data_IF_448551283854
#
_entry.id   IF_448551283854
#
_cell.length_a   1.000
_cell.length_b   1.000
_cell.length_c   1.000
_cell.angle_alpha   90.00
_cell.angle_beta   90.00
_cell.angle_gamma   90.00
#
_symmetry.space_group_name_H-M   'P 1'
#
loop_
_entity.id
_entity.type
_entity.pdbx_description
1 polymer ?
#
# COMPACT_ATOMS: atom_id res chain seq x y z
N UNK A 1 45.75 21.07 18.92
CA UNK A 1 44.36 20.36 19.43
C UNK A 1 44.04 19.61 17.89
N UNK A 2 44.30 18.71 17.79
CA UNK A 2 43.59 18.61 16.41
C UNK A 2 42.24 17.48 17.23
N UNK A 3 40.89 17.74 16.84
CA UNK A 3 40.11 17.16 17.22
C UNK A 3 39.51 15.63 16.29
N UNK A 4 40.07 14.71 16.76
CA UNK A 4 39.97 13.66 15.82
C UNK A 4 38.01 13.23 16.13
N UNK A 5 37.35 13.29 14.65
CA UNK A 5 36.16 13.25 14.85
C UNK A 5 36.26 11.08 14.53
N UNK A 6 34.82 10.56 15.06
CA UNK A 6 34.94 8.76 14.57
C UNK A 6 34.93 9.11 13.30
N UNK A 7 35.20 8.06 12.67
CA UNK A 7 35.29 7.80 11.36
C UNK A 7 33.62 6.77 11.41
N UNK A 8 32.74 7.15 10.80
CA UNK A 8 31.72 6.46 10.17
C UNK A 8 32.02 5.43 9.67
N UNK A 9 31.83 4.28 10.13
CA UNK A 9 31.79 3.01 9.89
C UNK A 9 31.39 2.75 8.53
N UNK A 10 32.29 2.27 7.61
CA UNK A 10 31.33 1.49 6.19
C UNK A 10 30.12 0.69 6.37
N UNK A 11 29.31 1.13 5.80
CA UNK A 11 28.30 -0.55 5.63
C UNK A 11 28.99 -1.46 5.86
N UNK A 12 28.49 -2.59 6.61
CA UNK A 12 28.97 -4.29 5.91
C UNK A 12 28.60 -4.45 4.82
N UNK A 13 29.59 -4.63 4.07
CA UNK A 13 29.14 -5.19 2.65
C UNK A 13 28.94 -6.95 2.71
N UNK A 14 27.58 -7.11 2.98
CA UNK A 14 27.34 -8.93 3.08
C UNK A 14 26.95 -9.24 1.23
N UNK A 15 27.90 -9.07 0.44
CA UNK A 15 27.89 -9.55 -0.58
C UNK A 15 27.25 -11.46 -0.68
N UNK A 16 25.62 -11.62 -0.52
CA UNK A 16 25.70 -13.08 -1.06
C UNK A 16 26.18 -13.51 -2.05
N UNK A 17 26.66 -14.55 -2.44
CA UNK A 17 27.22 -15.43 -3.39
C UNK A 17 25.43 -15.55 -4.16
N UNK A 18 25.61 -15.42 -5.20
CA UNK A 18 24.80 -15.32 -6.88
C UNK A 18 23.70 -16.54 -5.86
N UNK A 19 22.43 -16.11 -5.79
CA UNK A 19 21.30 -16.58 -5.43
C UNK A 19 21.20 -17.84 -4.56
N UNK A 20 21.71 -18.35 -3.41
CA UNK A 20 21.49 -18.47 -2.46
C UNK A 20 20.76 -18.13 -1.49
N UNK A 21 19.90 -18.68 -0.72
CA UNK A 21 18.47 -18.20 0.69
C UNK A 21 19.81 -17.85 1.43
N UNK A 22 19.23 -17.03 2.24
CA UNK A 22 20.02 -16.29 3.04
C UNK A 22 20.27 -17.22 4.18
N UNK A 23 21.41 -17.67 4.80
CA UNK A 23 21.10 -18.30 5.91
C UNK A 23 21.34 -17.55 7.35
N UNK A 24 20.96 -18.61 8.27
CA UNK A 24 20.51 -18.14 9.38
C UNK A 24 21.17 -16.58 10.20
N UNK A 25 22.13 -16.11 10.16
CA UNK A 25 23.08 -15.06 10.38
C UNK A 25 22.54 -14.21 9.43
N UNK A 26 22.48 -14.19 8.30
CA UNK A 26 22.12 -13.39 7.41
C UNK A 26 20.50 -12.80 7.56
N UNK A 27 19.35 -13.73 8.01
CA UNK A 27 18.12 -13.75 8.74
C UNK A 27 18.27 -13.10 9.65
N UNK A 28 19.20 -12.67 10.71
CA UNK A 28 19.57 -12.08 11.81
C UNK A 28 19.53 -10.60 11.58
N UNK A 29 20.29 -10.69 10.75
CA UNK A 29 21.44 -8.88 10.31
C UNK A 29 20.16 -8.75 9.60
N UNK A 30 19.46 -8.82 8.97
CA UNK A 30 18.21 -8.23 8.27
C UNK A 30 17.11 -8.06 9.30
N UNK A 31 17.04 -8.52 10.20
CA UNK A 31 15.90 -8.23 11.20
C UNK A 31 16.42 -7.51 11.82
N UNK A 32 17.60 -7.16 12.18
CA UNK A 32 18.58 -6.29 13.24
C UNK A 32 18.47 -5.32 12.27
N UNK A 33 18.43 -4.91 10.93
CA UNK A 33 18.83 -3.84 10.06
C UNK A 33 17.32 -3.10 9.96
N UNK A 34 16.16 -4.09 10.48
CA UNK A 34 14.67 -4.21 10.01
C UNK A 34 14.78 -2.83 10.93
N UNK A 35 14.48 -3.86 12.15
CA UNK A 35 14.32 -3.11 13.60
C UNK A 35 14.81 -1.69 13.69
N UNK A 36 16.48 -1.27 13.39
CA UNK A 36 16.53 -0.05 13.70
C UNK A 36 16.06 0.84 12.14
N UNK A 37 15.68 0.40 11.55
CA UNK A 37 14.98 1.78 10.80
C UNK A 37 13.70 1.91 10.94
N UNK A 38 12.56 0.81 11.44
CA UNK A 38 11.56 1.12 11.84
C UNK A 38 11.96 2.57 13.51
N UNK A 39 12.91 2.05 14.36
CA UNK A 39 13.19 2.51 15.12
C UNK A 39 13.42 3.89 14.82
N UNK A 40 14.49 4.13 14.19
CA UNK A 40 15.03 5.44 13.52
C UNK A 40 14.13 6.76 12.85
N UNK A 41 13.03 5.57 12.20
CA UNK A 41 11.67 6.51 11.66
C UNK A 41 10.47 6.98 12.67
N UNK A 42 10.57 6.41 14.12
CA UNK A 42 9.70 6.59 14.62
C UNK A 42 9.86 7.41 15.72
N UNK A 43 8.74 8.24 15.99
CA UNK A 43 8.97 9.74 16.69
C UNK A 43 7.46 9.98 16.60
N UNK A 44 7.11 10.74 18.25
CA UNK A 44 5.90 12.03 18.08
C UNK A 44 4.60 10.89 17.94
N UNK A 45 4.99 9.06 18.27
CA UNK A 45 4.03 8.48 18.42
C UNK A 45 3.41 7.65 16.89
N UNK A 46 3.87 8.45 15.76
CA UNK A 46 3.93 8.11 14.88
C UNK A 46 5.47 7.33 13.90
N UNK A 47 5.57 6.66 12.65
CA UNK A 47 6.61 6.33 11.96
C UNK A 47 6.56 7.17 10.61
N UNK A 48 7.67 7.79 10.18
CA UNK A 48 7.81 8.25 8.88
C UNK A 48 8.40 7.11 7.69
N UNK A 49 7.38 7.48 6.71
CA UNK A 49 7.46 6.42 5.98
C UNK A 49 9.15 6.00 5.38
N UNK A 50 9.89 7.03 5.03
CA UNK A 50 11.08 7.60 4.76
C UNK A 50 11.60 8.51 5.45
N UNK A 51 12.79 8.69 5.65
CA UNK A 51 13.31 9.87 7.02
C UNK A 51 13.73 11.22 5.62
N UNK A 52 14.05 11.08 4.57
CA UNK A 52 14.37 11.97 3.98
C UNK A 52 13.29 12.46 2.49
N UNK A 53 12.31 11.60 2.16
CA UNK A 53 11.56 11.84 0.90
C UNK A 53 9.86 11.51 1.65
N UNK A 54 9.74 11.15 2.57
CA UNK A 54 8.01 10.88 3.16
C UNK A 54 8.08 11.33 4.59
N UNK A 55 8.23 12.36 4.80
CA UNK A 55 8.52 12.85 6.61
C UNK A 55 6.81 12.72 7.23
N UNK A 56 5.81 12.50 6.59
CA UNK A 56 5.08 11.92 7.37
C UNK A 56 4.44 10.79 7.66
N UNK A 57 2.87 10.56 8.12
CA UNK A 57 2.32 9.48 8.05
C UNK A 57 1.50 9.25 6.45
N UNK A 58 1.82 8.29 6.31
CA UNK A 58 0.91 7.92 5.21
C UNK A 58 0.19 6.65 5.71
N UNK A 59 -1.07 6.34 5.19
CA UNK A 59 -2.05 5.52 5.64
C UNK A 59 -1.37 3.90 5.72
N UNK A 60 -1.46 3.72 4.56
CA UNK A 60 -1.37 2.34 3.86
C UNK A 60 -0.24 1.78 4.96
N UNK A 61 0.89 2.95 4.32
CA UNK A 61 1.87 2.55 5.36
C UNK A 61 2.32 2.35 6.82
N UNK A 62 1.48 3.29 7.43
CA UNK A 62 1.28 3.10 8.50
C UNK A 62 0.43 1.67 9.25
N UNK A 63 -0.09 1.22 8.78
CA UNK A 63 -1.06 -0.45 8.48
C UNK A 63 0.32 -1.19 8.44
N UNK A 64 0.91 -1.04 7.51
CA UNK A 64 1.96 -2.57 6.98
C UNK A 64 2.83 -1.90 8.36
N UNK A 65 3.48 -0.70 8.62
CA UNK A 65 4.48 -0.65 9.69
C UNK A 65 4.22 -0.84 10.96
N UNK A 66 2.65 -1.17 11.55
CA UNK A 66 2.16 -1.27 13.04
C UNK A 66 2.24 -2.50 12.57
N UNK A 67 2.13 -3.48 11.38
CA UNK A 67 2.63 -4.72 11.46
C UNK A 67 3.59 -5.24 11.60
N UNK A 68 4.74 -4.75 11.32
CA UNK A 68 6.03 -5.04 11.44
C UNK A 68 6.28 -4.85 13.02
N UNK A 69 5.82 -3.49 13.45
CA UNK A 69 6.18 -2.94 15.08
C UNK A 69 5.46 -4.27 15.96
N UNK A 70 4.60 -4.46 15.75
CA UNK A 70 4.00 -5.80 16.46
C UNK A 70 5.03 -6.60 16.47
N UNK A 71 5.97 -7.39 15.82
CA UNK A 71 7.33 -8.16 16.41
C UNK A 71 8.14 -7.43 17.41
N UNK A 72 8.39 -6.52 17.25
CA UNK A 72 9.33 -5.61 18.01
C UNK A 72 8.50 -4.95 19.70
N UNK A 73 6.89 -4.24 19.29
CA UNK A 73 6.37 -3.52 20.28
C UNK A 73 4.78 -3.89 20.26
N UNK A 74 4.19 -4.43 21.12
CA UNK A 74 2.94 -4.45 20.11
C UNK A 74 2.48 -3.24 20.79
N UNK A 75 2.36 -2.60 21.83
CA UNK A 75 1.61 -1.86 21.88
C UNK A 75 2.23 0.02 21.15
N UNK A 76 3.35 -0.33 20.77
CA UNK A 76 3.62 0.62 19.60
C UNK A 76 3.16 0.68 18.30
N UNK A 77 2.93 -0.45 18.02
CA UNK A 77 2.04 -1.19 16.68
C UNK A 77 0.76 -0.39 17.17
N UNK A 78 0.00 -0.81 18.10
CA UNK A 78 -1.08 -0.23 18.34
C UNK A 78 -1.48 1.85 18.35
N UNK A 79 -0.04 2.25 19.25
CA UNK A 79 0.08 3.88 18.86
C UNK A 79 -0.01 4.19 17.41
N UNK A 80 0.92 2.76 16.36
CA UNK A 80 1.35 3.72 14.99
C UNK A 80 -0.43 4.07 15.05
N UNK A 81 -1.09 3.15 14.44
CA UNK A 81 -2.54 3.31 14.28
C UNK A 81 -3.31 4.29 15.11
N UNK A 82 -3.72 3.84 16.36
CA UNK A 82 -4.31 5.64 17.04
C UNK A 82 -3.80 7.08 16.32
N UNK A 83 -2.29 6.90 15.64
CA UNK A 83 -2.03 8.28 15.15
C UNK A 83 -2.83 8.70 13.97
N UNK A 84 -2.99 7.88 13.20
CA UNK A 84 -4.26 7.77 11.91
C UNK A 84 -5.25 8.02 11.97
N UNK A 85 -5.96 7.33 13.26
CA UNK A 85 -7.33 7.18 13.66
C UNK A 85 -7.47 8.82 14.18
N UNK A 86 -6.57 9.21 14.99
CA UNK A 86 -6.47 10.76 15.21
C UNK A 86 -6.83 11.58 13.96
N UNK A 87 -6.89 11.08 12.52
CA UNK A 87 -6.75 12.10 11.22
C UNK A 87 -8.50 11.69 10.77
N UNK A 88 -9.19 10.67 11.23
CA UNK A 88 -10.10 10.02 10.37
C UNK A 88 -11.30 11.38 10.43
N UNK A 89 -11.95 11.55 9.55
CA UNK A 89 -12.79 12.73 8.99
C UNK A 89 -14.19 12.06 9.38
N UNK A 90 -14.58 13.10 9.75
CA UNK A 90 -16.27 12.64 10.19
C UNK A 90 -17.41 12.17 9.48
N UNK A 91 -17.04 11.71 8.15
CA UNK A 91 -17.94 11.00 7.30
C UNK A 91 -16.83 9.46 7.67
N UNK A 92 -16.22 9.11 8.74
CA UNK A 92 -15.36 8.21 8.12
C UNK A 92 -14.20 7.86 7.65
N UNK A 93 -13.97 8.60 6.63
CA UNK A 93 -12.79 8.45 5.75
C UNK A 93 -11.76 8.15 6.69
N UNK A 94 -10.55 7.63 6.20
CA UNK A 94 -9.30 7.56 6.79
C UNK A 94 -8.17 8.32 5.85
N UNK A 95 -7.87 9.29 5.92
CA UNK A 95 -6.90 9.92 4.95
C UNK A 95 -5.50 9.16 4.68
N UNK A 96 -5.43 9.70 3.06
CA UNK A 96 -3.80 9.09 2.49
C UNK A 96 -2.49 9.97 3.44
N UNK A 97 -2.78 10.96 3.80
CA UNK A 97 -1.63 11.48 4.88
C UNK A 97 -1.98 12.53 6.00
N UNK A 98 -1.63 11.82 7.02
CA UNK A 98 -2.03 12.85 8.30
C UNK A 98 -0.08 13.45 8.00
N UNK A 99 -0.27 15.02 7.95
CA UNK A 99 0.70 15.80 8.33
C UNK A 99 1.42 15.84 9.78
N UNK A 100 2.72 15.74 9.49
CA UNK A 100 2.99 16.12 10.65
C UNK A 100 3.72 17.55 10.94
N UNK A 101 3.45 18.83 12.21
CA UNK A 101 2.98 19.53 12.36
C UNK A 101 4.44 20.28 12.25
N UNK A 102 5.39 19.50 12.82
CA UNK A 102 6.91 20.00 12.58
C UNK A 102 7.50 19.71 11.71
N UNK A 103 7.15 18.52 10.03
CA UNK A 103 7.41 18.98 9.00
C UNK A 103 7.06 19.91 8.02
N UNK A 104 7.97 20.93 7.57
CA UNK A 104 6.90 22.14 7.16
C UNK A 104 7.33 21.95 5.44
N UNK A 105 8.48 21.52 5.50
CA UNK A 105 9.39 21.58 4.16
C UNK A 105 9.07 20.18 3.10
N UNK A 106 7.32 19.85 2.90
CA UNK A 106 6.98 18.89 1.77
C UNK A 106 5.97 19.20 0.84
N UNK A 107 6.02 18.98 -0.02
CA UNK A 107 5.08 19.13 -1.08
C UNK A 107 4.28 18.12 -1.65
N UNK A 108 3.00 17.87 -2.24
CA UNK A 108 1.96 19.25 -1.63
C UNK A 108 1.66 18.87 -0.48
N UNK A 109 1.77 19.74 0.62
CA UNK A 109 1.61 20.26 2.15
C UNK A 109 0.11 20.55 2.36
N UNK A 110 -0.09 20.81 3.70
CA UNK A 110 -1.55 20.93 3.89
C UNK A 110 -2.37 22.36 3.80
N UNK A 111 -1.16 23.31 3.92
CA UNK A 111 -1.74 24.17 3.05
C UNK A 111 -2.57 24.00 1.50
N UNK A 112 -1.71 23.14 1.01
CA UNK A 112 -2.04 23.07 -0.67
C UNK A 112 -3.38 21.70 -0.39
N UNK A 113 -3.36 21.51 0.17
CA UNK A 113 -5.09 20.37 0.55
C UNK A 113 -5.99 20.61 0.83
N UNK A 114 -5.41 22.09 2.00
CA UNK A 114 -6.28 23.01 2.62
C UNK A 114 -7.88 22.41 2.99
N UNK A 115 -8.00 21.37 3.72
CA UNK A 115 -8.84 19.91 3.46
C UNK A 115 -9.92 20.97 4.43
N UNK A 116 -9.27 21.34 5.86
CA UNK A 116 -10.24 22.03 7.11
C UNK A 116 -10.91 22.96 6.32
N UNK A 117 -10.18 24.56 5.15
CA UNK A 117 -10.85 25.08 4.59
C UNK A 117 -12.22 25.13 3.47
N UNK A 118 -11.80 23.42 3.12
CA UNK A 118 -12.85 23.36 1.99
C UNK A 118 -13.85 21.94 2.25
N UNK A 119 -13.77 21.45 3.28
CA UNK A 119 -14.28 20.54 3.71
C UNK A 119 -14.30 20.16 5.14
N UNK A 120 -16.41 20.82 5.55
CA UNK A 120 -16.79 20.40 7.08
C UNK A 120 -16.33 19.42 7.96
N UNK A 121 -16.56 18.12 7.21
CA UNK A 121 -15.86 17.20 8.15
C UNK A 121 -14.67 16.37 7.85
N UNK A 122 -13.62 17.15 7.46
CA UNK A 122 -12.32 17.25 7.52
C UNK A 122 -11.63 17.79 9.19
N UNK A 123 -10.77 17.11 9.44
CA UNK A 123 -10.18 17.15 10.93
C UNK A 123 -9.54 18.44 10.52
N UNK A 124 -9.42 19.14 11.56
CA UNK A 124 -8.61 20.72 11.98
C UNK A 124 -7.06 20.43 12.42
N UNK A 125 -7.50 19.29 13.25
CA UNK A 125 -5.79 19.03 14.09
C UNK A 125 -6.06 17.38 14.18
N UNK A 126 -5.30 16.51 13.42
CA UNK A 126 -3.67 17.05 12.96
C UNK A 126 -4.57 17.00 11.68
N UNK A 127 -3.60 18.08 10.64
CA UNK A 127 -4.12 18.39 9.15
C UNK A 127 -3.80 17.44 9.04
N UNK A 128 -4.65 16.58 7.75
CA UNK A 128 -5.28 15.40 6.42
C UNK A 128 -4.97 16.08 4.93
N UNK A 129 -4.14 15.31 4.22
CA UNK A 129 -5.22 14.92 2.68
C UNK A 129 -6.62 14.71 2.59
N UNK A 130 -6.96 15.13 1.51
CA UNK A 130 -8.67 14.96 0.93
C UNK A 130 -8.92 13.80 0.57
N UNK A 131 -7.86 13.05 0.11
CA UNK A 131 -8.00 11.54 -0.59
C UNK A 131 -7.86 10.27 0.77
N UNK A 132 -7.88 9.04 0.27
CA UNK A 132 -7.62 7.83 0.89
C UNK A 132 -6.88 6.93 0.75
N UNK A 133 -6.48 5.71 1.01
CA UNK A 133 -5.18 5.19 0.14
C UNK A 133 -6.21 3.44 0.12
N UNK A 134 -5.14 2.81 0.02
CA UNK A 134 -6.03 0.83 0.12
C UNK A 134 -6.20 0.43 1.63
N UNK A 135 -7.34 -0.20 1.81
CA UNK A 135 -7.70 0.10 3.13
C UNK A 135 -7.15 -1.84 3.69
N UNK A 136 -5.89 -1.13 3.94
CA UNK A 136 -5.24 -3.03 4.20
C UNK A 136 -5.32 -2.48 5.64
N UNK A 137 -6.06 -1.26 6.45
CA UNK A 137 -5.95 -1.81 8.26
C UNK A 137 -6.35 -2.46 8.90
N UNK A 138 -7.60 -3.53 8.58
CA UNK A 138 -8.11 -4.50 9.15
C UNK A 138 -7.24 -5.45 8.98
N UNK A 139 -6.71 -5.83 7.84
CA UNK A 139 -5.89 -7.32 7.74
C UNK A 139 -4.48 -6.56 8.65
N UNK A 140 -3.73 -5.58 8.68
CA UNK A 140 -2.89 -4.81 9.77
C UNK A 140 -3.37 -5.29 11.35
N UNK A 141 -4.59 -4.87 11.75
CA UNK A 141 -5.35 -5.03 13.28
C UNK A 141 -5.15 -6.72 13.15
N UNK A 142 -5.53 -7.51 12.12
CA UNK A 142 -5.89 -9.24 12.13
C UNK A 142 -4.01 -9.39 12.63
N UNK A 143 -3.27 -8.96 11.98
CA UNK A 143 -1.72 -9.46 12.20
C UNK A 143 -0.98 -9.10 13.42
N UNK A 144 -1.34 -7.50 13.94
CA UNK A 144 -1.02 -7.32 15.54
C UNK A 144 -1.65 -8.38 16.43
N UNK A 145 -2.92 -8.46 16.35
CA UNK A 145 -3.79 -9.50 17.05
C UNK A 145 -2.99 -11.09 17.14
N UNK A 146 -2.96 -11.38 15.99
CA UNK A 146 -2.14 -13.23 16.03
C UNK A 146 -1.03 -12.67 16.45
N UNK A 147 -0.11 -11.93 16.12
CA UNK A 147 1.33 -11.63 16.62
C UNK A 147 1.31 -11.42 18.66
N UNK A 148 -0.02 -10.90 18.99
CA UNK A 148 0.19 -10.49 20.12
C UNK A 148 -0.38 -11.37 21.02
N UNK A 149 -1.12 -12.57 20.52
CA UNK A 149 -1.64 -13.76 20.84
C UNK A 149 -0.22 -15.16 21.64
N UNK A 150 0.58 -15.07 20.00
CA UNK A 150 1.96 -15.85 19.85
C UNK A 150 2.52 -15.26 21.33
N UNK A 151 2.66 -13.93 21.26
CA UNK A 151 3.95 -13.54 22.86
C UNK A 151 3.23 -13.76 23.59
N UNK A 152 1.80 -13.67 24.09
CA UNK A 152 1.34 -14.24 25.04
C UNK A 152 1.36 -12.61 26.43
N UNK A 153 0.67 -13.01 27.39
CA UNK A 153 0.49 -11.91 28.33
C UNK A 153 0.01 -10.76 28.30
N UNK A 154 1.18 -9.66 28.81
CA UNK A 154 0.79 -8.36 28.27
C UNK A 154 0.53 -7.79 27.01
N UNK A 155 1.38 -8.60 25.97
CA UNK A 155 1.40 -8.57 24.57
C UNK A 155 -0.26 -8.93 24.03
N UNK A 156 -1.12 -10.03 24.55
CA UNK A 156 -2.59 -10.13 24.44
C UNK A 156 -3.35 -9.27 24.73
N UNK A 157 -3.24 -8.93 26.04
CA UNK A 157 -4.20 -7.96 26.62
C UNK A 157 -3.77 -6.40 26.09
N UNK A 158 -2.81 -6.20 26.09
CA UNK A 158 -2.55 -4.89 25.37
C UNK A 158 -3.45 -4.85 23.87
N UNK A 159 -3.28 -5.59 23.13
CA UNK A 159 -3.95 -5.67 21.93
C UNK A 159 -5.50 -5.86 22.18
N UNK A 160 -5.53 -6.66 23.21
CA UNK A 160 -7.25 -7.17 22.75
C UNK A 160 -7.72 -5.66 23.64
N UNK A 161 -7.21 -5.31 24.54
CA UNK A 161 -7.63 -3.75 24.90
C UNK A 161 -7.93 -2.83 23.85
N UNK A 162 -6.84 -2.33 23.12
CA UNK A 162 -6.67 -1.80 22.16
C UNK A 162 -7.77 -1.98 21.35
N UNK A 163 -7.87 -3.04 20.70
CA UNK A 163 -9.11 -3.41 19.61
C UNK A 163 -10.36 -2.90 20.07
N UNK A 164 -10.76 -2.98 21.63
CA UNK A 164 -12.48 -2.63 21.62
C UNK A 164 -12.71 -1.63 21.13
N UNK A 165 -10.87 -0.37 21.81
CA UNK A 165 -11.44 1.22 20.95
C UNK A 165 -10.90 1.21 19.66
N UNK A 166 -10.19 0.54 19.19
CA UNK A 166 -10.07 0.73 17.47
C UNK A 166 -11.44 0.12 16.87
N UNK A 167 -12.20 -0.30 16.80
CA UNK A 167 -12.82 -1.63 16.46
C UNK A 167 -13.86 -0.82 15.25
N UNK A 168 -14.90 0.95 16.37
CA UNK A 168 -15.84 1.48 15.93
C UNK A 168 -15.10 2.09 14.89
N UNK A 169 -13.87 2.63 14.79
CA UNK A 169 -13.10 3.81 13.71
C UNK A 169 -12.56 2.93 12.78
N UNK A 170 -12.68 1.30 12.90
CA UNK A 170 -12.24 0.63 11.49
C UNK A 170 -13.37 0.36 10.91
N UNK A 171 -14.76 0.13 11.54
CA UNK A 171 -16.23 -0.20 11.05
C UNK A 171 -16.58 1.62 10.24
N UNK A 172 -16.48 2.38 10.81
CA UNK A 172 -16.68 4.12 10.42
C UNK A 172 -15.65 4.13 8.98
N UNK A 173 -14.66 3.57 9.00
CA UNK A 173 -13.51 3.27 7.83
C UNK A 173 -14.49 2.37 6.57
N UNK A 174 -15.05 1.38 6.86
CA UNK A 174 -15.68 0.32 6.19
C UNK A 174 -16.55 0.74 5.66
N UNK A 175 -17.40 1.24 6.56
CA UNK A 175 -18.68 2.07 5.72
C UNK A 175 -18.53 2.97 4.99
N UNK A 176 -17.80 3.67 5.23
CA UNK A 176 -17.73 4.99 4.12
C UNK A 176 -17.69 4.36 2.88
N UNK A 177 -16.49 3.54 3.01
CA UNK A 177 -15.78 3.17 1.56
C UNK A 177 -16.80 2.25 1.09
N UNK A 178 -17.58 1.41 1.79
CA UNK A 178 -18.77 0.40 0.96
C UNK A 178 -19.87 1.39 0.69
N UNK A 179 -20.42 2.78 1.31
CA UNK A 179 -21.67 3.79 0.52
C UNK A 179 -20.90 4.49 -0.18
N UNK A 180 -19.48 5.14 -0.06
CA UNK A 180 -19.47 6.53 -0.37
C UNK A 180 -18.69 6.36 -1.54
N UNK A 181 -17.97 5.33 -1.95
CA UNK A 181 -16.72 4.81 -3.37
C UNK A 181 -17.34 3.71 -4.16
N UNK A 182 -18.36 2.66 -3.59
CA UNK A 182 -19.15 2.35 -4.37
C UNK A 182 -21.13 2.25 -3.99
N UNK A 183 -21.43 3.45 -4.74
CA UNK A 183 -22.83 3.98 -4.27
C UNK A 183 -23.91 3.10 -5.06
N UNK A 184 -23.00 3.07 -6.06
CA UNK A 184 -24.00 1.86 -7.21
C UNK A 184 -24.31 0.59 -6.61
N UNK A 185 -23.08 0.24 -5.98
CA UNK A 185 -23.42 -1.88 -5.30
C UNK A 185 -22.57 -2.41 -6.27
N UNK A 186 -21.63 -1.92 -6.78
CA UNK A 186 -20.99 -2.99 -7.81
C UNK A 186 -20.09 -3.45 -7.35
N UNK A 187 -19.82 -3.56 -6.51
CA UNK A 187 -18.29 -4.52 -5.85
C UNK A 187 -17.11 -4.33 -6.02
N UNK A 188 -16.82 -2.51 -6.22
CA UNK A 188 -15.72 -2.21 -7.24
C UNK A 188 -15.08 -0.30 -6.56
N UNK A 189 -14.63 -0.16 -5.86
CA UNK A 189 -14.05 1.05 -5.39
C UNK A 189 -14.15 1.94 -6.46
N UNK A 190 -14.23 3.11 -6.36
CA UNK A 190 -14.23 4.79 -7.25
C UNK A 190 -13.40 4.76 -6.40
N UNK A 191 -12.15 5.37 -7.09
CA UNK A 191 -11.13 6.65 -6.96
C UNK A 191 -11.05 7.75 -7.80
N UNK A 192 -10.69 8.95 -6.91
CA UNK A 192 -10.61 10.11 -7.35
C UNK A 192 -9.20 11.12 -7.88
N UNK A 193 -8.66 10.02 -7.76
CA UNK A 193 -7.39 10.67 -8.08
C UNK A 193 -5.91 8.87 -7.88
N UNK A 194 -5.12 9.08 -8.60
CA UNK A 194 -4.19 8.06 -8.53
C UNK A 194 -3.27 7.44 -7.81
N UNK A 195 -3.31 8.65 -6.60
CA UNK A 195 -2.30 7.99 -5.56
C UNK A 195 -3.41 7.55 -4.42
N UNK A 196 -4.59 7.73 -4.35
CA UNK A 196 -5.85 6.89 -3.64
C UNK A 196 -5.35 5.00 -3.50
N UNK A 197 -5.20 4.53 -5.55
CA UNK A 197 -4.42 3.36 -5.68
C UNK A 197 -3.58 2.69 -4.70
N UNK A 198 -2.40 4.14 -4.33
CA UNK A 198 -1.02 3.73 -3.81
C UNK A 198 0.27 3.26 -4.77
N UNK A 199 -0.68 3.45 -6.37
CA UNK A 199 0.76 2.87 -7.42
C UNK A 199 0.51 3.85 -8.72
N UNK A 200 0.78 5.15 -8.07
CA UNK A 200 0.27 6.67 -8.43
C UNK A 200 0.74 6.82 -9.60
N UNK A 201 1.12 6.27 -10.93
CA UNK A 201 2.07 6.48 -12.27
C UNK A 201 2.15 5.05 -12.84
N UNK A 202 0.78 4.12 -12.28
CA UNK A 202 1.09 3.00 -13.06
C UNK A 202 0.34 2.90 -14.06
N UNK A 203 0.41 2.38 -15.40
CA UNK A 203 0.08 2.57 -16.66
C UNK A 203 -1.36 2.37 -17.02
N UNK A 204 -2.13 1.72 -15.52
CA UNK A 204 -3.33 1.89 -15.77
C UNK A 204 -4.14 2.69 -15.89
N UNK A 205 -3.74 3.93 -14.82
CA UNK A 205 -3.94 5.47 -14.84
C UNK A 205 -3.92 6.02 -16.12
N UNK A 206 -2.78 5.99 -16.79
CA UNK A 206 -2.89 6.56 -18.50
C UNK A 206 -4.01 7.01 -19.51
N UNK A 207 -5.15 5.95 -19.67
CA UNK A 207 -6.19 6.49 -20.28
C UNK A 207 -7.15 7.37 -19.43
N UNK A 208 -6.80 7.28 -18.40
CA UNK A 208 -7.92 8.21 -17.48
C UNK A 208 -7.07 10.06 -17.44
N UNK A 209 -5.74 9.59 -17.11
CA UNK A 209 -5.27 10.73 -17.18
C UNK A 209 -4.96 11.29 -18.48
N UNK A 210 -4.86 11.15 -19.58
CA UNK A 210 -5.30 11.38 -21.13
C UNK A 210 -6.38 12.51 -20.88
N UNK A 211 -7.75 11.67 -20.20
CA UNK A 211 -8.66 12.75 -20.03
C UNK A 211 -8.74 14.29 -19.26
N UNK A 212 -7.71 14.51 -18.57
CA UNK A 212 -7.34 15.39 -17.84
C UNK A 212 -6.60 16.20 -18.53
N UNK A 213 -7.71 17.82 -18.78
CA UNK A 213 -7.13 18.88 -19.03
C UNK A 213 -6.96 19.93 -17.89
N UNK A 214 -5.41 20.06 -17.78
CA UNK A 214 -4.86 21.23 -17.19
C UNK A 214 -5.30 22.82 -17.26
N UNK A 215 -5.89 23.20 -16.70
CA UNK A 215 -5.77 24.77 -16.86
C UNK A 215 -5.20 25.79 -16.18
N UNK A 216 -5.39 26.75 -16.89
CA UNK A 216 -4.65 28.04 -16.82
C UNK A 216 -4.32 28.60 -15.37
N UNK A 217 -5.55 28.30 -14.49
CA UNK A 217 -5.36 28.16 -12.98
C UNK A 217 -5.07 27.88 -11.86
N UNK A 218 -3.99 26.51 -12.63
CA UNK A 218 -3.11 25.42 -11.78
C UNK A 218 -1.97 26.52 -10.60
N UNK A 219 -2.10 26.85 -9.83
CA UNK A 219 -1.28 27.73 -9.32
C UNK A 219 0.13 27.15 -8.85
N UNK A 220 1.49 28.01 -9.14
CA UNK A 220 2.46 27.55 -9.06
C UNK A 220 3.07 26.64 -7.76
N UNK A 221 3.79 25.76 -8.22
CA UNK A 221 4.68 25.44 -7.25
C UNK A 221 5.56 24.55 -7.90
N UNK A 222 6.46 23.98 -6.78
CA UNK A 222 7.81 23.29 -6.84
C UNK A 222 7.84 21.73 -6.26
N UNK A 223 8.54 21.04 -7.10
CA UNK A 223 8.73 19.77 -6.53
C UNK A 223 10.06 19.87 -5.56
N UNK A 224 9.54 18.45 -4.57
CA UNK A 224 10.35 18.30 -3.93
C UNK A 224 11.44 16.79 -4.05
N UNK A 225 10.09 15.78 -4.48
CA UNK A 225 10.70 14.44 -4.83
C UNK A 225 11.53 14.68 -5.91
N UNK A 226 12.01 15.34 -6.57
CA UNK A 226 12.96 15.41 -7.82
C UNK A 226 14.53 16.32 -7.08
N UNK A 227 14.15 16.72 -5.77
CA UNK A 227 15.55 17.41 -5.23
C UNK A 227 16.29 16.07 -4.04
N UNK A 228 15.38 14.86 -4.18
CA UNK A 228 15.83 13.99 -3.02
C UNK A 228 16.41 12.70 -4.13
N UNK A 229 14.85 12.45 -5.20
CA UNK A 229 15.43 11.00 -6.54
C UNK A 229 16.54 11.99 -7.91
N UNK A 230 17.46 11.89 -7.43
CA UNK A 230 18.37 12.27 -8.82
C UNK A 230 18.39 12.04 -9.74
N UNK A 231 17.67 10.58 -10.11
CA UNK A 231 17.61 10.19 -11.71
C UNK A 231 16.30 10.16 -11.60
N UNK A 232 15.76 11.29 -12.35
CA UNK A 232 14.25 11.70 -12.41
C UNK A 232 13.82 10.90 -13.67
N UNK A 233 14.20 9.99 -14.09
CA UNK A 233 13.58 8.78 -14.86
C UNK A 233 12.88 7.79 -13.96
N UNK A 234 13.35 7.76 -12.88
CA UNK A 234 12.47 7.04 -11.64
C UNK A 234 11.18 7.69 -11.03
N UNK A 235 11.35 9.08 -11.29
CA UNK A 235 9.55 9.81 -11.09
C UNK A 235 8.77 10.13 -12.14
N UNK A 236 7.55 10.53 -11.74
CA UNK A 236 6.33 10.87 -12.81
C UNK A 236 7.22 12.09 -13.24
N UNK A 237 6.87 12.60 -14.82
CA UNK A 237 6.91 13.72 -15.24
C UNK A 237 6.54 14.97 -14.96
N UNK A 238 7.23 16.18 -15.40
CA UNK A 238 6.75 17.28 -14.82
C UNK A 238 5.03 17.53 -15.53
N UNK A 239 4.08 16.96 -16.56
CA UNK A 239 3.11 17.17 -17.02
C UNK A 239 1.84 16.37 -16.91
N UNK A 240 2.75 14.90 -16.03
CA UNK A 240 1.81 14.04 -14.79
C UNK A 240 1.54 14.77 -13.72
N UNK A 241 2.59 15.13 -13.14
CA UNK A 241 2.31 15.96 -11.57
C UNK A 241 1.62 17.19 -11.87
N UNK A 242 1.67 17.72 -12.95
CA UNK A 242 1.01 19.14 -13.58
C UNK A 242 -1.06 18.81 -13.43
N UNK A 243 -1.50 17.42 -13.92
CA UNK A 243 -2.45 16.77 -13.89
C UNK A 243 -3.12 16.52 -12.17
N UNK A 244 -1.87 15.53 -11.64
CA UNK A 244 -2.27 15.69 -10.20
C UNK A 244 -2.50 16.79 -9.54
N UNK A 245 -1.76 18.04 -9.66
CA UNK A 245 -2.07 18.58 -8.90
C UNK A 245 -3.38 19.90 -9.32
N UNK A 246 -3.94 19.38 -10.10
CA UNK A 246 -5.07 19.89 -11.46
C UNK A 246 -6.47 19.08 -10.85
N UNK A 247 -6.48 17.50 -10.58
CA UNK A 247 -7.31 17.14 -9.92
C UNK A 247 -7.24 17.23 -8.40
N UNK A 248 -6.39 17.53 -7.76
CA UNK A 248 -6.39 18.38 -6.10
C UNK A 248 -7.25 19.41 -6.35
N UNK A 249 -6.66 19.94 -7.66
CA UNK A 249 -7.55 21.59 -7.19
C UNK A 249 -9.14 21.22 -7.39
N UNK A 250 -9.22 20.42 -8.53
CA UNK A 250 -10.72 19.62 -8.62
C UNK A 250 -11.80 19.68 -7.62
N UNK A 251 -11.49 18.57 -6.34
CA UNK A 251 -11.42 18.30 -5.34
C UNK A 251 -11.65 19.31 -4.63
N UNK A 252 -10.56 20.00 -4.33
CA UNK A 252 -10.75 21.67 -3.87
C UNK A 252 -12.39 21.73 -4.34
N UNK A 253 -12.63 22.56 -5.10
CA UNK A 253 -14.15 22.74 -5.72
C UNK A 253 -15.05 22.00 -5.79
N UNK A 254 -14.71 20.85 -5.54
CA UNK A 254 -16.26 19.95 -4.85
C UNK A 254 -16.64 19.96 -3.45
N UNK A 255 -15.56 20.86 -2.85
CA UNK A 255 -15.60 20.80 -1.10
C UNK A 255 -15.43 19.15 -0.71
N UNK A 256 -14.75 18.68 -1.21
CA UNK A 256 -14.20 17.09 -1.11
C UNK A 256 -15.30 16.21 -0.84
N UNK A 257 -16.56 16.45 -1.39
CA UNK A 257 -17.88 16.12 -0.94
C UNK A 257 -17.65 15.16 -2.69
N UNK A 258 -18.17 13.53 -1.91
CA UNK A 258 -18.02 12.53 -2.86
C UNK A 258 -19.22 12.88 -3.88
N UNK A 259 -20.09 13.10 -4.01
CA UNK A 259 -21.61 13.29 -4.91
C UNK A 259 -20.96 14.38 -5.70
N UNK A 260 -20.29 15.14 -5.66
CA UNK A 260 -19.74 16.89 -6.12
C UNK A 260 -18.43 16.03 -6.57
N UNK A 261 -17.84 15.53 -6.74
CA UNK A 261 -16.63 14.97 -7.23
C UNK A 261 -16.60 13.96 -8.26
N UNK A 262 -17.59 12.94 -8.04
CA UNK A 262 -18.09 11.87 -8.82
C UNK A 262 -19.14 12.62 -9.66
N UNK A 263 -19.68 13.98 -10.07
CA UNK A 263 -20.44 14.55 -11.10
C UNK A 263 -19.44 15.44 -11.69
N UNK A 264 -18.24 15.79 -11.19
CA UNK A 264 -17.38 16.69 -11.74
C UNK A 264 -16.10 16.76 -11.99
N UNK A 265 -15.26 15.55 -11.39
CA UNK A 265 -13.37 15.34 -11.56
C UNK A 265 -13.65 14.75 -12.59
N UNK A 266 -12.43 15.22 -13.16
CA UNK A 266 -11.79 14.53 -14.59
C UNK A 266 -11.27 13.24 -14.39
N UNK A 267 -10.65 13.20 -13.31
CA UNK A 267 -9.96 11.45 -13.05
C UNK A 267 -11.56 10.93 -12.66
N UNK A 268 -12.32 9.94 -12.73
CA UNK A 268 -12.87 9.32 -12.13
C UNK A 268 -12.59 7.31 -12.90
N UNK A 269 -11.87 6.63 -12.08
CA UNK A 269 -11.80 5.34 -12.24
C UNK A 269 -12.65 3.86 -11.42
N UNK A 270 -12.53 3.27 -11.39
CA UNK A 270 -12.76 1.90 -10.33
C UNK A 270 -11.11 1.48 -10.23
N UNK A 271 -11.07 0.72 -9.27
CA UNK A 271 -10.01 0.68 -8.67
C UNK A 271 -9.83 -1.37 -8.28
N UNK A 272 -9.70 -2.08 -8.87
CA UNK A 272 -9.38 -3.68 -8.98
C UNK A 272 -8.99 -4.09 -7.91
N UNK A 273 -7.46 -3.43 -7.63
CA UNK A 273 -6.55 -4.03 -6.69
C UNK A 273 -7.03 -3.42 -5.20
N UNK A 274 -7.58 -2.27 -4.81
CA UNK A 274 -8.55 -1.83 -3.98
C UNK A 274 -9.21 -2.48 -3.22
N UNK A 275 -10.05 -2.89 -4.19
CA UNK A 275 -11.49 -2.99 -4.05
C UNK A 275 -10.96 -4.79 -3.54
N UNK A 276 -10.01 -5.67 -3.58
CA UNK A 276 -10.12 -6.70 -3.71
C UNK A 276 -8.80 -6.65 -1.99
N UNK A 277 -8.54 -5.51 -1.84
CA UNK A 277 -7.97 -5.64 -0.55
C UNK A 277 -9.25 -5.47 0.38
N UNK A 278 -9.77 -4.51 -0.05
CA UNK A 278 -11.31 -3.92 0.81
C UNK A 278 -11.92 -5.68 1.06
N UNK A 279 -12.51 -6.49 -0.19
CA UNK A 279 -13.28 -7.74 0.23
C UNK A 279 -12.44 -8.84 1.32
N UNK A 280 -11.01 -8.49 1.70
CA UNK A 280 -10.19 -9.44 2.10
C UNK A 280 -10.25 -8.61 3.52
N UNK A 281 -9.92 -7.10 3.81
CA UNK A 281 -10.07 -6.19 4.91
C UNK A 281 -11.28 -6.46 5.27
N UNK A 282 -12.68 -6.57 4.69
CA UNK A 282 -13.53 -6.96 5.32
C UNK A 282 -14.22 -8.33 6.03
N UNK A 283 -13.39 -9.36 5.64
CA UNK A 283 -13.16 -10.52 6.06
C UNK A 283 -12.92 -10.74 7.46
N UNK A 284 -11.48 -9.81 7.58
CA UNK A 284 -10.83 -9.73 8.97
C UNK A 284 -11.48 -8.92 9.71
N UNK A 285 -12.27 -7.61 9.49
CA UNK A 285 -12.83 -6.91 10.09
C UNK A 285 -13.78 -7.97 10.58
N UNK A 286 -14.69 -8.74 10.01
CA UNK A 286 -15.59 -9.69 10.41
C UNK A 286 -15.45 -10.80 11.77
N UNK A 287 -14.17 -11.09 11.71
CA UNK A 287 -13.36 -11.98 12.49
C UNK A 287 -13.50 -10.87 13.73
N UNK A 288 -12.73 -9.83 13.74
CA UNK A 288 -12.31 -8.75 14.57
C UNK A 288 -13.75 -8.48 15.48
N UNK A 289 -14.45 -8.23 14.60
CA UNK A 289 -16.36 -7.93 15.27
C UNK A 289 -16.70 -9.07 16.17
N UNK A 290 -16.54 -10.15 15.95
CA UNK A 290 -16.42 -11.61 16.90
C UNK A 290 -15.52 -11.44 17.97
N UNK A 291 -14.63 -11.18 17.95
CA UNK A 291 -13.18 -10.77 18.88
C UNK A 291 -14.12 -10.21 20.01
N UNK A 292 -14.51 -8.94 19.09
CA UNK A 292 -15.06 -7.89 20.27
C UNK A 292 -16.40 -7.76 20.89
N UNK A 293 -17.35 -8.86 20.41
CA UNK A 293 -18.48 -9.66 20.34
C UNK A 293 -19.57 -8.11 19.71
N UNK A 294 -18.95 -7.58 19.75
CA UNK A 294 -19.44 -6.42 18.09
C UNK A 294 -20.38 -7.04 17.00
N UNK A 295 -22.01 -6.89 16.89
CA UNK A 295 -22.99 -7.10 15.98
C UNK A 295 -22.90 -7.48 14.65
N UNK A 296 -21.79 -6.52 13.78
CA UNK A 296 -21.72 -6.39 12.50
C UNK A 296 -21.26 -7.42 11.53
N UNK A 297 -20.63 -8.44 12.36
CA UNK A 297 -19.84 -9.69 11.41
C UNK A 297 -20.73 -9.85 9.78
N UNK A 298 -22.03 -9.66 10.16
CA UNK A 298 -22.79 -10.07 8.94
C UNK A 298 -22.51 -8.94 8.20
N UNK A 299 -22.84 -8.08 8.40
CA UNK A 299 -22.46 -6.49 7.01
C UNK A 299 -21.19 -7.02 6.70
N UNK A 300 -20.45 -7.00 7.32
CA UNK A 300 -18.61 -7.16 6.90
C UNK A 300 -18.45 -8.50 6.03
N UNK A 301 -19.27 -9.48 6.56
CA UNK A 301 -19.45 -10.90 4.99
C UNK A 301 -19.79 -10.07 3.54
N UNK A 302 -21.13 -9.56 4.03
CA UNK A 302 -22.39 -8.79 2.96
C UNK A 302 -20.92 -7.89 2.05
N UNK A 303 -20.29 -6.85 2.65
CA UNK A 303 -19.59 -6.23 2.02
C UNK A 303 -18.17 -7.33 1.33
N UNK A 304 -17.79 -7.78 1.90
CA UNK A 304 -16.61 -8.98 1.31
C UNK A 304 -17.70 -9.47 0.22
N UNK A 305 -18.39 -10.09 0.29
CA UNK A 305 -19.10 -11.16 -0.64
C UNK A 305 -19.29 -9.88 -1.50
N UNK A 306 -19.58 -8.72 -1.83
CA UNK A 306 -20.52 -8.15 -2.74
C UNK A 306 -18.75 -7.93 -3.79
N UNK A 307 -17.57 -7.13 -2.85
CA UNK A 307 -16.65 -6.75 -3.51
C UNK A 307 -15.90 -8.10 -4.29
N UNK A 308 -15.68 -8.99 -3.51
CA UNK A 308 -15.16 -10.10 -4.57
C UNK A 308 -15.93 -10.49 -5.64
N UNK A 309 -16.93 -10.33 -5.44
CA UNK A 309 -17.63 -10.63 -6.99
C UNK A 309 -17.75 -9.65 -7.92
N UNK A 310 -17.53 -8.43 -7.64
CA UNK A 310 -17.00 -7.17 -8.30
C UNK A 310 -15.80 -7.40 -9.27
N UNK A 311 -14.85 -7.40 -8.19
CA UNK A 311 -13.46 -8.27 -8.97
C UNK A 311 -13.62 -9.29 -9.53
N UNK A 312 -14.08 -10.38 -9.13
CA UNK A 312 -14.08 -11.41 -10.18
C UNK A 312 -14.81 -11.08 -11.43
N UNK A 313 -16.07 -10.48 -11.72
CA UNK A 313 -16.61 -9.92 -12.71
C UNK A 313 -15.71 -8.78 -13.66
N UNK A 314 -15.02 -8.43 -12.90
CA UNK A 314 -13.71 -7.22 -13.84
C UNK A 314 -12.96 -8.12 -15.12
N UNK A 315 -12.14 -9.39 -14.64
CA UNK A 315 -12.02 -10.09 -15.13
C UNK A 315 -11.86 -10.45 -16.29
N UNK A 316 -10.76 -9.27 -17.66
CA UNK A 316 -11.26 -9.88 -19.13
C UNK A 316 -10.66 -11.43 -19.55
N UNK A 317 -11.38 -11.49 -20.39
CA UNK A 317 -11.32 -13.04 -20.52
C UNK A 317 -10.44 -13.53 -21.66
N UNK A 318 -9.30 -12.67 -22.40
CA UNK A 318 -8.30 -12.33 -22.65
C UNK A 318 -6.79 -12.22 -22.00
N UNK A 319 -7.03 -11.74 -21.25
CA UNK A 319 -5.26 -11.53 -20.52
C UNK A 319 -5.56 -12.53 -19.19
N UNK A 320 -6.97 -12.97 -18.74
CA UNK A 320 -7.11 -13.38 -17.12
C UNK A 320 -6.95 -12.81 -16.37
N UNK A 321 -6.60 -11.61 -16.53
CA UNK A 321 -6.42 -10.48 -15.43
C UNK A 321 -7.30 -9.56 -14.99
N UNK A 322 -7.72 -8.74 -14.06
CA UNK A 322 -8.78 -7.81 -13.36
C UNK A 322 -8.34 -6.64 -14.22
N UNK A 323 -9.79 -5.92 -14.60
CA UNK A 323 -9.07 -4.83 -14.92
C UNK A 323 -9.98 -3.44 -14.70
N UNK A 324 -9.53 -2.65 -14.29
CA UNK A 324 -10.14 -1.51 -14.19
C UNK A 324 -11.24 -0.78 -15.19
N UNK A 325 -11.94 0.14 -15.22
CA UNK A 325 -12.86 0.80 -15.62
C UNK A 325 -13.00 2.73 -15.54
N UNK A 326 -12.42 3.40 -17.18
CA UNK A 326 -12.79 4.27 -17.07
C UNK A 326 -14.12 4.80 -16.76
N UNK A 327 -14.27 5.63 -15.69
CA UNK A 327 -16.23 6.12 -15.50
C UNK A 327 -16.59 7.20 -15.90
N UNK A 328 -15.50 7.85 -16.74
CA UNK A 328 -15.74 8.96 -17.62
C UNK A 328 -16.38 8.38 -18.85
N UNK A 329 -15.78 7.54 -19.22
CA UNK A 329 -16.16 6.87 -20.28
C UNK A 329 -17.08 5.73 -20.29
N UNK A 330 -16.51 5.28 -19.56
CA UNK A 330 -16.88 3.64 -19.34
C UNK A 330 -16.44 2.28 -19.92
N UNK A 331 -14.78 2.73 -20.45
CA UNK A 331 -14.24 1.46 -20.83
C UNK A 331 -13.59 1.12 -20.08
N UNK A 332 -13.31 -0.08 -20.35
CA UNK A 332 -12.51 -1.26 -19.37
C UNK A 332 -10.56 -0.41 -19.70
N UNK A 333 -10.12 -0.52 -19.17
CA UNK A 333 -8.98 -0.37 -18.88
C UNK A 333 -7.49 -1.59 -18.88
N UNK A 334 -7.73 -2.36 -20.36
CA UNK A 334 -6.70 -3.62 -19.67
C UNK A 334 -5.33 -3.68 -20.04
N UNK A 335 -4.83 -3.19 -18.71
CA UNK A 335 -3.31 -3.06 -18.96
C UNK A 335 -2.75 -4.34 -18.05
N UNK A 336 -1.79 -4.69 -18.29
CA UNK A 336 -0.93 -6.18 -17.68
C UNK A 336 -0.21 -5.60 -16.89
N UNK A 337 -0.91 -5.44 -15.64
CA UNK A 337 0.00 -4.79 -14.22
C UNK A 337 -0.06 -5.50 -13.17
N UNK A 338 0.31 -5.79 -11.58
CA UNK A 338 0.06 -6.77 -10.59
C UNK A 338 -1.22 -6.17 -10.21
N UNK A 339 -1.89 -5.26 -9.97
CA UNK A 339 -3.27 -4.87 -9.69
C UNK A 339 -4.16 -6.07 -10.56
N UNK A 340 -4.03 -6.55 -11.68
CA UNK A 340 -4.52 -7.79 -12.40
C UNK A 340 -4.89 -8.90 -11.93
N UNK A 341 -4.02 -9.50 -10.59
CA UNK A 341 -3.80 -10.53 -9.67
C UNK A 341 -4.78 -10.07 -8.55
N UNK A 342 -5.54 -9.26 -8.63
CA UNK A 342 -6.45 -8.68 -7.27
C UNK A 342 -7.20 -10.09 -7.11
N UNK A 343 -7.95 -10.89 -7.78
CA UNK A 343 -8.66 -12.20 -7.42
C UNK A 343 -7.97 -13.11 -6.25
N UNK A 344 -6.68 -13.31 -7.18
CA UNK A 344 -5.82 -14.19 -5.39
C UNK A 344 -6.00 -13.31 -4.23
N UNK A 345 -5.96 -12.36 -4.11
CA UNK A 345 -5.80 -11.42 -2.85
C UNK A 345 -7.20 -11.87 -2.09
N UNK A 346 -8.60 -11.62 -2.48
CA UNK A 346 -9.68 -11.96 -1.89
C UNK A 346 -10.53 -13.26 -2.70
N UNK A 347 -10.07 -13.94 -3.49
CA UNK A 347 -10.65 -14.83 -4.13
C UNK A 347 -12.13 -15.01 -4.86
N UNK A 348 -12.93 -15.69 -5.16
CA UNK A 348 -14.22 -15.45 -6.28
C UNK A 348 -14.33 -16.14 -7.14
N UNK A 349 -13.05 -16.38 -7.97
CA UNK A 349 -12.86 -16.91 -9.25
C UNK A 349 -13.47 -18.80 -8.64
N UNK A 350 -13.93 -19.30 -9.56
CA UNK A 350 -14.17 -20.88 -9.55
C UNK A 350 -12.10 -21.87 -9.37
N UNK A 351 -12.11 -22.67 -9.30
CA UNK A 351 -10.79 -23.53 -9.44
C UNK A 351 -10.09 -22.91 -10.87
N UNK A 352 -10.83 -23.24 -11.56
CA UNK A 352 -10.23 -23.14 -12.99
C UNK A 352 -9.84 -22.02 -13.25
N UNK A 353 -10.55 -20.85 -13.27
CA UNK A 353 -10.01 -19.88 -13.22
C UNK A 353 -8.85 -19.06 -12.23
N UNK A 354 -8.86 -19.41 -11.19
CA UNK A 354 -8.18 -19.68 -10.13
C UNK A 354 -6.58 -20.28 -10.60
N UNK A 355 -6.84 -21.31 -11.01
CA UNK A 355 -5.70 -22.10 -11.38
C UNK A 355 -4.86 -21.50 -12.62
N UNK A 356 -5.50 -21.01 -13.53
CA UNK A 356 -5.14 -20.21 -14.74
C UNK A 356 -4.15 -18.79 -14.45
N UNK A 357 -4.89 -18.21 -13.85
CA UNK A 357 -4.24 -16.95 -13.13
C UNK A 357 -3.10 -17.23 -12.03
N UNK A 358 -3.09 -18.19 -11.55
CA UNK A 358 -1.53 -18.65 -10.58
C UNK A 358 -0.99 -19.29 -11.67
N UNK A 359 -1.32 -19.86 -13.05
CA UNK A 359 -0.45 -20.18 -13.91
C UNK A 359 0.13 -18.85 -14.84
N UNK A 360 -0.12 -17.75 -14.68
CA UNK A 360 0.34 -16.37 -15.21
C UNK A 360 0.52 -15.93 -14.40
N UNK A 361 0.64 -16.18 -13.32
CA UNK A 361 1.66 -15.29 -12.29
C UNK A 361 2.79 -15.72 -12.29
N UNK A 362 2.51 -17.43 -12.64
CA UNK A 362 4.44 -18.15 -12.44
C UNK A 362 4.87 -18.25 -14.32
N UNK A 363 4.06 -17.47 -15.01
CA UNK A 363 4.57 -17.73 -16.41
C UNK A 363 5.97 -16.91 -16.68
N UNK A 364 6.44 -16.91 -18.14
CA UNK A 364 7.34 -16.00 -18.41
C UNK A 364 6.82 -14.56 -18.14
N UNK A 365 5.82 -14.40 -18.40
CA UNK A 365 5.29 -12.81 -18.26
C UNK A 365 5.93 -12.32 -17.02
N UNK A 366 5.82 -13.09 -15.89
CA UNK A 366 5.78 -12.29 -14.45
C UNK A 366 6.83 -12.85 -14.08
N UNK A 367 6.40 -14.16 -12.67
CA UNK A 367 7.01 -14.22 -12.21
C UNK A 367 8.86 -15.56 -12.78
N UNK A 368 7.85 -16.02 -13.37
CA UNK A 368 8.51 -17.20 -14.20
C UNK A 368 9.56 -16.35 -15.22
N UNK A 369 10.14 -14.97 -15.16
CA UNK A 369 10.51 -14.42 -16.28
C UNK A 369 12.23 -14.90 -16.35
N UNK A 370 12.88 -15.14 -17.10
CA UNK A 370 14.40 -15.90 -17.35
C UNK A 370 15.28 -15.04 -16.30
N UNK A 371 15.17 -13.36 -17.08
CA UNK A 371 15.60 -12.32 -16.91
C UNK A 371 15.37 -11.38 -15.13
N UNK A 372 14.58 -11.79 -14.64
CA UNK A 372 14.32 -11.31 -13.02
C UNK A 372 15.47 -12.11 -12.45
N UNK A 373 16.04 -11.15 -11.41
CA UNK A 373 17.02 -11.41 -10.71
C UNK A 373 16.37 -12.09 -9.64
N UNK A 374 15.04 -11.57 -9.13
CA UNK A 374 14.50 -12.45 -8.01
C UNK A 374 13.42 -13.07 -8.69
N UNK A 375 12.71 -14.26 -7.91
CA UNK A 375 11.33 -14.70 -8.96
C UNK A 375 10.03 -13.50 -7.99
N UNK A 376 10.00 -11.99 -7.94
CA UNK A 376 9.14 -11.44 -7.40
C UNK A 376 8.69 -10.92 -8.57
N UNK A 377 7.26 -10.37 -8.32
CA UNK A 377 6.44 -10.00 -8.56
C UNK A 377 6.71 -8.43 -9.14
N UNK A 378 6.96 -8.07 -10.43
CA UNK A 378 7.04 -6.41 -10.97
C UNK A 378 5.98 -5.98 -11.09
N UNK A 379 6.19 -4.63 -10.86
CA UNK A 379 4.63 -3.60 -11.04
C UNK A 379 3.75 -3.84 -12.34
N UNK A 380 4.66 -4.47 -13.73
CA UNK A 380 3.93 -4.00 -14.82
C UNK A 380 4.62 -5.74 -15.68
N UNK A 381 4.04 -5.94 -16.44
CA UNK A 381 4.21 -7.35 -17.28
C UNK A 381 5.82 -7.29 -17.69
N UNK A 382 6.64 -8.04 -17.95
CA UNK A 382 7.72 -7.95 -18.63
C UNK A 382 7.81 -7.87 -20.04
N UNK A 383 6.68 -8.70 -20.28
CA UNK A 383 6.64 -8.29 -21.44
C UNK A 383 5.41 -7.17 -22.37
N UNK A 384 5.06 -6.60 -21.62
CA UNK A 384 4.14 -5.53 -21.87
C UNK A 384 5.15 -4.19 -22.53
N UNK A 385 4.25 -3.48 -23.66
CA UNK A 385 4.88 -1.75 -24.15
C UNK A 385 5.11 -1.33 -23.29
N UNK A 386 4.39 -1.51 -21.95
CA UNK A 386 4.32 -0.50 -20.97
C UNK A 386 5.30 -0.46 -19.64
N UNK A 387 6.18 -2.08 -19.84
CA UNK A 387 7.57 -2.08 -19.15
C UNK A 387 8.32 -0.80 -19.22
N UNK A 388 8.68 -0.89 -17.60
CA UNK A 388 9.72 0.51 -17.97
C UNK A 388 10.38 0.29 -16.33
N UNK A 389 11.56 -0.75 -16.43
CA UNK A 389 12.02 -1.13 -15.16
C UNK A 389 12.79 -0.43 -14.24
N UNK A 390 12.76 1.08 -14.26
CA UNK A 390 13.47 1.79 -13.11
C UNK A 390 12.25 2.63 -12.99
N UNK A 391 10.69 2.74 -13.78
CA UNK A 391 10.30 3.97 -13.80
C UNK A 391 8.73 3.53 -12.44
N UNK A 392 9.33 3.89 -11.33
CA UNK A 392 8.08 3.55 -9.81
C UNK A 392 7.21 3.12 -10.34
N UNK A 393 6.04 2.78 -10.72
CA UNK A 393 4.77 1.83 -10.34
C UNK A 393 4.86 1.33 -12.42
N UNK A 394 5.70 1.30 -12.90
CA UNK A 394 5.68 0.96 -14.38
C UNK A 394 6.39 -0.17 -14.34
N UNK A 395 7.14 -0.93 -14.11
CA UNK A 395 8.34 -2.12 -14.05
C UNK A 395 8.68 -2.57 -12.68
N UNK A 396 9.24 -1.82 -11.66
CA UNK A 396 10.06 -2.36 -10.51
C UNK A 396 8.80 -3.71 -9.67
N UNK A 397 9.33 -3.97 -8.81
CA UNK A 397 9.12 -4.56 -7.56
C UNK A 397 9.12 -3.69 -6.41
N UNK A 398 7.79 -4.25 -5.89
CA UNK A 398 7.36 -3.22 -4.64
C UNK A 398 7.77 -4.70 -3.30
N UNK A 399 8.83 -4.32 -2.45
CA UNK A 399 8.86 -5.27 -1.63
C UNK A 399 7.17 -5.68 -0.91
N UNK A 400 6.46 -4.52 -0.61
CA UNK A 400 5.25 -4.27 0.07
C UNK A 400 4.60 -5.18 -0.65
N UNK A 401 4.07 -4.68 -2.17
CA UNK A 401 3.06 -5.70 -3.15
C UNK A 401 3.89 -7.28 -2.49
N UNK A 402 4.25 -7.56 -2.92
CA UNK A 402 5.04 -9.35 -3.24
C UNK A 402 5.35 -9.92 -1.55
N UNK A 403 5.44 -9.01 -0.62
CA UNK A 403 4.79 -9.67 1.02
C UNK A 403 3.72 -9.37 1.11
N UNK A 404 1.84 -8.61 0.13
CA UNK A 404 0.84 -9.00 0.56
C UNK A 404 0.55 -9.68 0.01
N UNK A 405 0.74 -10.30 -1.35
CA UNK A 405 0.29 -11.20 -2.59
C UNK A 405 0.86 -12.39 -1.28
N UNK A 406 1.69 -12.27 -1.04
CA UNK A 406 2.59 -14.23 -0.80
C UNK A 406 1.77 -13.94 0.86
N UNK A 407 1.31 -13.32 1.32
CA UNK A 407 0.65 -13.34 2.82
C UNK A 407 -0.94 -13.83 2.77
N UNK A 408 -1.38 -12.73 1.61
CA UNK A 408 -3.09 -13.34 1.32
C UNK A 408 -2.92 -14.56 0.17
N UNK A 409 -1.84 -15.10 -0.59
CA UNK A 409 -2.17 -16.46 -0.80
C UNK A 409 -1.84 -17.70 0.25
N UNK A 410 -1.20 -17.53 0.92
CA UNK A 410 -0.81 -17.97 2.30
C UNK A 410 -2.27 -18.62 2.84
N UNK A 411 -3.13 -17.59 3.01
CA UNK A 411 -4.62 -17.35 3.79
C UNK A 411 -5.27 -18.03 2.69
N UNK A 412 -4.99 -18.37 1.73
CA UNK A 412 -6.09 -18.44 0.23
C UNK A 412 -5.74 -19.97 0.26
N UNK A 413 -4.71 -20.58 1.01
CA UNK A 413 -4.47 -22.09 1.02
C UNK A 413 -3.10 -22.42 -0.33
N UNK A 414 -2.99 -21.25 -1.16
CA UNK A 414 -1.91 -21.73 -2.05
C UNK A 414 -0.44 -21.36 -1.27
N UNK A 415 -0.32 -22.34 -0.56
CA UNK A 415 0.48 -22.36 0.42
C UNK A 415 2.30 -22.62 -0.28
N UNK A 416 2.17 -23.30 -1.42
CA UNK A 416 3.34 -23.51 -2.42
C UNK A 416 3.61 -22.15 -3.01
N UNK A 417 3.03 -21.23 -3.58
CA UNK A 417 3.12 -19.95 -4.33
C UNK A 417 3.36 -19.41 -3.63
N UNK A 418 2.91 -18.75 -2.41
CA UNK A 418 3.08 -18.46 -1.12
C UNK A 418 4.81 -18.47 -0.65
N UNK A 419 4.92 -19.55 -0.41
CA UNK A 419 6.03 -20.02 0.40
C UNK A 419 7.64 -19.81 -1.03
N UNK A 420 7.20 -19.70 -2.17
CA UNK A 420 8.44 -19.28 -3.56
C UNK A 420 8.19 -18.19 -3.34
N UNK A 421 7.30 -17.61 -3.59
CA UNK A 421 7.16 -15.66 -3.61
C UNK A 421 7.84 -14.97 -2.10
N UNK A 422 7.35 -15.78 -0.85
CA UNK A 422 8.16 -15.35 -0.30
C UNK A 422 10.07 -15.49 0.31
N UNK A 423 10.32 -16.58 -0.46
CA UNK A 423 11.28 -16.58 -0.46
C UNK A 423 12.47 -15.68 -1.32
N UNK A 424 11.61 -15.69 -2.81
CA UNK A 424 12.25 -14.18 -3.58
C UNK A 424 12.02 -13.08 -3.09
N UNK A 425 11.07 -12.67 -2.12
CA UNK A 425 11.00 -11.52 -1.64
C UNK A 425 12.61 -10.92 -0.57
N UNK A 426 12.36 -12.14 0.47
CA UNK A 426 13.96 -12.14 1.14
C UNK A 426 15.12 -12.40 0.96
N UNK A 427 15.01 -12.79 -0.93
CA UNK A 427 16.05 -12.76 -1.32
C UNK A 427 16.46 -11.02 -1.70
N UNK A 428 15.42 -10.97 -2.84
CA UNK A 428 15.76 -9.37 -3.04
C UNK A 428 15.79 -8.20 -2.00
N UNK A 429 16.10 -8.58 -0.77
CA UNK A 429 16.11 -8.14 0.83
C UNK A 429 17.68 -8.17 1.00
N UNK A 430 18.08 -9.07 0.62
CA UNK A 430 19.14 -9.50 1.01
C UNK A 430 20.48 -8.38 0.47
N UNK A 431 20.46 -7.26 0.51
CA UNK A 431 21.02 -6.80 0.41
C UNK A 431 21.73 -5.22 1.58
N UNK A 432 20.24 -5.57 2.38
CA UNK A 432 19.97 -4.78 3.31
C UNK A 432 19.53 -2.93 3.25
N UNK A 433 19.46 -2.80 2.09
CA UNK A 433 19.40 -1.39 1.49
C UNK A 433 18.04 -0.97 2.42
N UNK A 434 17.28 -1.91 2.48
CA UNK A 434 15.60 -1.62 2.94
C UNK A 434 14.82 -0.08 1.61
N UNK A 435 15.03 -0.33 0.54
CA UNK A 435 14.56 0.48 -0.65
C UNK A 435 12.82 0.76 -0.84
N UNK A 436 12.58 1.73 -1.05
CA UNK A 436 11.39 1.64 -1.90
C UNK A 436 10.98 0.41 -2.71
N UNK A 437 12.19 0.68 -3.66
CA UNK A 437 11.57 -0.50 -4.77
C UNK A 437 12.51 -1.01 -5.40
N UNK A 438 12.99 -1.94 -6.33
CA UNK A 438 13.89 -2.45 -6.69
C UNK A 438 13.59 -2.66 -8.43
N UNK A 439 14.38 -2.41 -9.13
CA UNK A 439 15.27 -2.92 -10.16
C UNK A 439 15.16 -4.19 -10.61
N UNK A 440 13.80 -5.23 -11.45
CA UNK A 440 13.85 -6.48 -11.39
C UNK A 440 14.94 -7.20 -12.31
N UNK A 441 15.02 -6.79 -12.82
CA UNK A 441 16.41 -7.17 -14.00
C UNK A 441 17.60 -7.90 -13.30
N UNK A 442 18.15 -6.01 -12.24
CA UNK A 442 19.37 -6.03 -11.92
C UNK A 442 19.29 -6.37 -10.92
N UNK A 443 18.17 -6.11 -9.80
CA UNK A 443 18.26 -6.25 -8.23
C UNK A 443 18.55 -4.73 -7.57
N UNK A 444 18.85 -3.48 -8.50
CA UNK A 444 19.19 -2.58 -7.95
C UNK A 444 18.18 -1.67 -7.33
N UNK A 445 18.58 -1.63 -6.04
CA UNK A 445 17.76 -0.61 -4.89
C UNK A 445 17.35 0.89 -5.76
N UNK A 446 16.10 1.25 -5.70
CA UNK A 446 15.58 2.28 -6.05
C UNK A 446 14.30 3.37 -5.04
N UNK A 447 13.97 4.25 -5.53
CA UNK A 447 13.52 5.00 -4.46
C UNK A 447 14.27 5.79 -3.93
N UNK A 448 13.70 5.77 -1.97
CA UNK A 448 13.86 6.13 -1.04
C UNK A 448 14.68 4.90 -0.14
N UNK A 449 15.28 5.34 0.19
CA UNK A 449 16.03 4.24 0.98
C UNK A 449 15.78 4.13 2.58
N UNK A 450 15.98 2.74 3.58
CA UNK A 450 15.37 3.29 4.76
C UNK A 450 13.96 3.28 4.97
N UNK A 451 13.19 2.34 3.90
CA UNK A 451 11.83 2.83 3.58
C UNK A 451 11.25 2.08 4.73
N UNK A 452 10.20 2.35 5.90
CA UNK A 452 9.59 1.90 7.02
C UNK A 452 8.97 0.97 6.19
N UNK A 453 7.71 0.40 5.42
CA UNK A 453 7.06 -0.43 5.12
C UNK A 453 7.61 -1.89 4.69
N UNK A 454 9.55 -1.19 3.84
CA UNK A 454 10.25 -2.32 3.52
C UNK A 454 10.53 -3.15 4.87
N UNK A 455 10.99 -2.31 5.92
CA UNK A 455 11.28 -2.80 6.58
C UNK A 455 10.11 -3.53 7.71
N UNK A 456 8.85 -3.16 7.88
CA UNK A 456 7.80 -4.14 8.17
C UNK A 456 8.22 -5.18 7.36
N UNK A 457 7.53 -5.29 6.28
CA UNK A 457 7.70 -6.29 5.68
C UNK A 457 8.70 -7.55 5.70
N UNK A 458 9.93 -6.67 5.80
CA UNK A 458 11.10 -7.99 5.84
C UNK A 458 11.10 -8.35 7.56
N UNK A 459 10.93 -7.77 8.52
CA UNK A 459 10.04 -8.67 9.81
C UNK A 459 9.35 -9.59 9.77
N UNK A 460 8.45 -8.67 9.28
CA UNK A 460 7.21 -10.02 9.30
C UNK A 460 7.07 -11.53 8.14
N UNK A 461 7.83 -11.42 6.93
CA UNK A 461 8.47 -11.92 6.30
C UNK A 461 9.21 -13.12 7.09
N UNK A 462 10.56 -12.56 7.98
CA UNK A 462 11.40 -13.24 8.48
C UNK A 462 10.66 -13.62 10.17
N UNK A 463 9.72 -13.18 10.57
CA UNK A 463 9.86 -13.51 12.01
C UNK A 463 8.11 -14.44 12.33
N UNK A 464 7.44 -14.39 11.07
CA UNK A 464 6.11 -15.30 11.17
C UNK A 464 6.25 -16.55 10.66
N UNK A 465 6.13 -17.56 12.01
CA UNK A 465 6.16 -19.12 11.88
C UNK A 465 4.66 -19.35 11.34
N UNK A 466 3.69 -18.49 11.11
CA UNK A 466 2.92 -18.80 10.04
C UNK A 466 2.69 -19.14 8.65
N UNK A 467 4.30 -18.70 8.27
CA UNK A 467 4.20 -18.96 7.38
C UNK A 467 4.97 -20.86 6.55
N UNK A 468 4.45 -21.26 7.93
CA UNK A 468 5.34 -22.66 7.59
C UNK A 468 4.32 -23.75 7.59
N UNK A 469 3.40 -24.30 6.63
CA UNK A 469 2.73 -25.05 7.30
C UNK A 469 3.03 -26.35 7.46
#
# INVERSE_FOLDING_TARGET
MTSDSPAVASPLSSRGVDGEPLGTEGHLAMAARAAYVLRGNSGGGMTKAAPDLYPHQWSWDAAFVAAGLAHLDVARACTELDGLFAGQWRTGMLPHIIFDADELDYFPGPERWACATFAADAPTAPQTSGICQPPVHALAVERIMSIAERRGGDSAETAASWLAGAYPRLLEWHRYLATHRDPDGEGLLTIYHGWESGMDNSPRWDAVYAGVTVGDTLPPYQRRDTAVVTDHSQRPSKSEYDRYLWILEELKRADYEDTRIRASASFLSTDVFMSAIFAAANEALARLAVRVGAGEADELREYAARFRRGVAASVDERSGLATDRNLRTGEPMPVETVAGFAPLLCGGLDDAAESRLLALLESRRWTGHPDLKHHVIPSTSLESSDFRPRTYWRGPSWPLVNWLFAWMLHHRGQVEVAARLRGAALAELGDGALAEYYEPITGEPLGSFDQSWTAAAALDLLMSSDWTG
#
